data_IF_716549330712
#
_entry.id   IF_716549330712
#
_cell.length_a   1.000
_cell.length_b   1.000
_cell.length_c   1.000
_cell.angle_alpha   90.00
_cell.angle_beta   90.00
_cell.angle_gamma   90.00
#
_symmetry.space_group_name_H-M   'P 1'
#
loop_
_entity.id
_entity.type
_entity.pdbx_description
1 polymer ?
#
# COMPACT_ATOMS: atom_id res chain seq x y z
N UNK A 1 -23.10 -31.27 8.65
CA UNK A 1 -22.12 -31.39 8.56
C UNK A 1 -21.79 -31.05 7.00
N UNK A 2 -21.63 -29.90 6.19
CA UNK A 2 -21.04 -29.49 4.95
C UNK A 2 -20.13 -28.27 5.18
N UNK A 3 -19.04 -28.53 4.84
CA UNK A 3 -18.29 -27.53 4.56
C UNK A 3 -18.75 -26.12 3.45
N UNK A 4 -18.52 -24.87 4.24
CA UNK A 4 -18.59 -23.65 3.82
C UNK A 4 -17.58 -23.51 2.86
N UNK A 5 -17.96 -23.67 1.19
CA UNK A 5 -16.93 -23.24 0.54
C UNK A 5 -16.30 -21.60 0.72
N UNK A 6 -14.93 -21.68 1.02
CA UNK A 6 -14.96 -20.41 0.88
C UNK A 6 -14.34 -20.25 -0.78
N UNK A 7 -15.28 -19.26 -1.79
CA UNK A 7 -15.03 -19.08 -2.83
C UNK A 7 -13.41 -18.69 -3.04
N UNK A 8 -12.67 -19.37 -4.16
CA UNK A 8 -11.55 -18.77 -4.24
C UNK A 8 -11.14 -18.08 -4.70
N UNK A 9 -10.66 -16.45 -3.89
CA UNK A 9 -10.23 -15.01 -4.20
C UNK A 9 -9.71 -15.52 -5.73
N UNK A 10 -10.23 -14.57 -6.53
CA UNK A 10 -9.79 -14.08 -8.07
C UNK A 10 -8.53 -14.59 -8.42
N UNK A 11 -8.31 -15.87 -8.53
CA UNK A 11 -6.46 -16.66 -8.20
C UNK A 11 -5.23 -15.14 -8.13
N UNK A 12 -5.31 -14.88 -7.11
CA UNK A 12 -3.87 -14.19 -7.00
C UNK A 12 -2.55 -13.86 -7.90
N UNK A 13 -2.01 -13.14 -7.98
CA UNK A 13 -0.61 -12.82 -8.54
C UNK A 13 -0.05 -14.14 -8.22
N UNK A 14 0.77 -14.59 -9.31
CA UNK A 14 1.63 -16.05 -9.13
C UNK A 14 2.88 -15.44 -9.01
N UNK A 15 3.18 -15.51 -7.42
CA UNK A 15 4.51 -15.29 -7.30
C UNK A 15 5.90 -15.46 -7.27
N UNK A 16 5.85 -16.58 -8.29
CA UNK A 16 7.06 -16.57 -9.03
C UNK A 16 7.26 -15.98 -10.28
N UNK A 17 6.18 -15.73 -10.99
CA UNK A 17 5.99 -14.62 -12.26
C UNK A 17 6.09 -13.60 -11.95
N UNK A 18 5.69 -13.16 -10.42
CA UNK A 18 5.68 -12.19 -9.95
C UNK A 18 7.42 -11.74 -9.71
N UNK A 19 7.88 -12.66 -8.88
CA UNK A 19 9.44 -12.19 -8.79
C UNK A 19 10.57 -12.22 -10.54
N UNK A 20 9.70 -12.83 -11.29
CA UNK A 20 10.71 -12.52 -12.03
C UNK A 20 9.97 -11.04 -12.37
N UNK A 21 8.94 -10.53 -12.84
CA UNK A 21 8.65 -8.89 -13.23
C UNK A 21 9.27 -8.20 -12.12
N UNK A 22 9.12 -8.34 -11.06
CA UNK A 22 9.68 -7.02 -10.10
C UNK A 22 11.03 -7.08 -10.39
N UNK A 23 12.21 -8.22 -10.11
CA UNK A 23 13.42 -8.14 -10.91
C UNK A 23 13.81 -7.12 -12.29
N UNK A 24 12.98 -7.85 -13.00
CA UNK A 24 13.14 -6.98 -14.46
C UNK A 24 12.74 -5.80 -14.55
N UNK A 25 11.64 -5.36 -14.14
CA UNK A 25 11.13 -3.95 -13.51
C UNK A 25 12.65 -3.12 -12.75
N UNK A 26 13.32 -3.74 -12.00
CA UNK A 26 13.97 -3.10 -11.01
C UNK A 26 15.55 -3.02 -12.10
N UNK A 27 15.83 -3.89 -13.01
CA UNK A 27 16.62 -3.77 -13.77
C UNK A 27 16.78 -2.70 -14.83
N UNK A 28 15.20 -2.45 -15.42
CA UNK A 28 15.26 -1.73 -16.10
C UNK A 28 14.91 -0.46 -15.80
N UNK A 29 14.32 -0.31 -14.20
CA UNK A 29 14.59 0.88 -13.61
C UNK A 29 15.82 1.35 -13.21
N UNK A 30 16.51 0.76 -13.11
CA UNK A 30 18.55 0.92 -12.61
C UNK A 30 18.01 0.75 -11.29
N UNK A 31 17.17 -0.17 -10.17
CA UNK A 31 17.01 0.09 -9.02
C UNK A 31 18.37 -1.21 -8.55
N UNK A 32 19.02 -1.01 -7.87
CA UNK A 32 20.27 -2.23 -7.09
C UNK A 32 19.22 -3.27 -6.19
N UNK A 33 18.96 -4.76 -6.45
CA UNK A 33 18.60 -5.47 -5.52
C UNK A 33 18.74 -5.43 -3.78
N UNK A 34 18.37 -5.49 -3.01
CA UNK A 34 18.36 -5.42 -1.64
C UNK A 34 19.05 -3.86 -0.82
N UNK A 35 18.65 -2.65 -1.66
CA UNK A 35 18.81 -1.35 -1.81
C UNK A 35 17.84 -0.05 -0.85
N UNK A 36 16.79 -0.94 -1.12
CA UNK A 36 15.60 -0.15 -0.61
C UNK A 36 14.84 -0.62 0.71
N UNK A 37 14.52 0.35 1.49
CA UNK A 37 13.68 -0.31 2.39
C UNK A 37 11.77 -0.04 1.62
N UNK A 38 10.71 -1.48 2.19
CA UNK A 38 9.66 -1.09 1.77
C UNK A 38 8.48 -0.79 3.00
N UNK A 39 7.86 0.00 2.74
CA UNK A 39 6.84 0.09 3.40
C UNK A 39 5.55 0.09 2.78
N UNK A 40 4.24 -0.39 3.20
CA UNK A 40 2.96 -0.85 2.89
C UNK A 40 2.65 0.10 4.08
N UNK A 41 1.23 1.01 3.51
CA UNK A 41 0.45 1.44 4.38
C UNK A 41 -0.80 1.25 3.50
N UNK A 42 -1.62 0.41 4.40
CA UNK A 42 -3.33 0.32 3.73
C UNK A 42 -4.32 1.20 4.73
N UNK A 43 -5.10 1.48 3.46
CA UNK A 43 -6.49 2.00 3.92
C UNK A 43 -7.34 1.01 5.10
N UNK A 44 -7.90 1.61 6.21
CA UNK A 44 -8.56 1.17 7.44
C UNK A 44 -9.51 1.45 7.42
N UNK A 45 -10.30 2.63 6.59
CA UNK A 45 -11.84 2.97 6.89
C UNK A 45 -12.36 2.48 6.00
N UNK A 46 -11.92 1.71 4.96
CA UNK A 46 -13.09 1.29 3.67
C UNK A 46 -13.41 -0.54 3.78
N UNK A 47 -14.12 -0.93 4.11
CA UNK A 47 -14.64 -2.56 4.54
C UNK A 47 -14.55 -3.08 3.02
N UNK A 48 -14.56 -2.38 1.54
CA UNK A 48 -14.60 -2.58 0.36
C UNK A 48 -13.35 -3.85 -0.35
N UNK A 49 -12.30 -2.64 0.25
CA UNK A 49 -10.92 -3.83 -0.79
C UNK A 49 -10.56 -4.68 0.24
N UNK A 50 -11.11 -5.22 1.30
CA UNK A 50 -10.47 -6.29 1.68
C UNK A 50 -11.83 -7.66 1.79
N UNK A 51 -12.91 -7.25 1.39
CA UNK A 51 -13.62 -8.10 0.82
C UNK A 51 -13.74 -8.58 -0.85
N UNK A 52 -13.42 -7.71 -1.38
CA UNK A 52 -13.03 -7.64 -3.10
C UNK A 52 -11.70 -8.62 -3.13
N UNK A 53 -11.15 -8.40 -2.39
CA UNK A 53 -9.61 -9.08 -2.51
C UNK A 53 -8.47 -8.39 -2.87
N UNK A 54 -8.78 -6.74 -2.99
CA UNK A 54 -7.81 -6.06 -3.74
C UNK A 54 -6.34 -5.57 -2.28
N UNK A 55 -7.28 -5.91 -1.13
CA UNK A 55 -5.81 -5.56 -0.42
C UNK A 55 -5.02 -7.01 0.12
N UNK A 56 -5.56 -7.99 -0.17
CA UNK A 56 -4.81 -9.30 -0.03
C UNK A 56 -4.14 -9.35 -1.76
N UNK A 57 -4.17 -8.50 -2.69
CA UNK A 57 -3.74 -8.50 -3.67
C UNK A 57 -2.17 -7.83 -3.98
N UNK A 58 -2.56 -6.72 -3.09
CA UNK A 58 -1.64 -5.70 -2.89
C UNK A 58 -0.78 -6.21 -2.02
N UNK A 59 -1.02 -6.56 -0.74
CA UNK A 59 -0.05 -7.61 0.50
C UNK A 59 0.76 -8.60 -0.53
N UNK A 60 0.12 -9.26 -1.19
CA UNK A 60 1.26 -10.68 -2.35
C UNK A 60 2.60 -9.44 -3.38
N UNK A 61 2.29 -8.53 -3.76
CA UNK A 61 2.46 -7.82 -4.76
C UNK A 61 3.63 -7.12 -3.81
N UNK A 62 3.60 -6.17 -3.10
CA UNK A 62 4.26 -5.33 -1.82
C UNK A 62 5.35 -6.89 -1.36
N UNK A 63 4.99 -8.05 -0.93
CA UNK A 63 6.23 -8.90 -0.42
C UNK A 63 7.07 -9.55 -1.31
N UNK A 64 6.58 -9.74 -2.61
CA UNK A 64 7.11 -9.77 -3.77
C UNK A 64 9.15 -9.01 -3.97
N UNK A 65 7.89 -7.26 -3.77
CA UNK A 65 8.88 -6.30 -3.96
C UNK A 65 10.01 -6.06 -2.84
N UNK A 66 9.22 -6.68 -1.55
CA UNK A 66 9.93 -6.70 -0.03
C UNK A 66 11.27 -7.44 -0.88
N UNK A 67 10.56 -8.91 -1.08
CA UNK A 67 11.94 -10.41 -1.17
C UNK A 67 12.65 -9.58 -2.06
N UNK A 68 12.54 -8.54 -3.43
CA UNK A 68 13.52 -8.45 -4.33
C UNK A 68 14.31 -7.40 -3.50
N UNK A 69 14.01 -6.13 -3.39
CA UNK A 69 14.48 -4.82 -3.17
C UNK A 69 14.97 -4.86 -2.06
N UNK A 70 14.27 -5.37 -0.91
CA UNK A 70 14.73 -5.22 0.87
C UNK A 70 15.89 -5.86 0.95
N UNK A 71 17.17 -5.29 1.83
CA UNK A 71 17.86 -5.80 1.99
C UNK A 71 17.40 -6.98 3.08
N UNK A 72 16.30 -7.05 3.97
CA UNK A 72 15.68 -8.20 4.88
C UNK A 72 14.49 -8.75 4.32
N UNK A 73 14.12 -8.74 3.18
CA UNK A 73 13.27 -9.32 2.54
C UNK A 73 12.13 -8.82 3.14
N UNK A 74 12.26 -7.89 4.11
CA UNK A 74 10.52 -7.66 5.48
C UNK A 74 10.13 -6.22 4.58
N UNK A 75 8.59 -6.11 4.44
CA UNK A 75 8.02 -5.37 4.54
C UNK A 75 7.43 -4.40 5.53
N UNK A 76 7.48 -3.24 5.91
CA UNK A 76 6.72 -3.39 7.25
C UNK A 76 5.85 -2.76 6.85
N UNK A 77 4.58 -3.03 7.77
CA UNK A 77 3.39 -2.52 7.47
C UNK A 77 2.44 -1.97 8.37
N UNK A 78 1.31 -0.96 7.71
CA UNK A 78 0.73 -0.19 8.58
C UNK A 78 -1.05 -0.19 7.83
N UNK A 79 -1.82 0.08 8.99
CA UNK A 79 -3.24 0.32 8.07
C UNK A 79 -3.44 1.72 8.86
N UNK A 80 -3.94 2.49 8.00
CA UNK A 80 -4.92 3.67 8.77
C UNK A 80 -5.96 3.90 8.15
N UNK A 81 -6.45 5.07 9.60
CA UNK A 81 -7.77 5.91 9.54
C UNK A 81 -7.35 7.10 9.67
N UNK A 82 -7.62 7.32 11.24
CA UNK A 82 -7.22 9.04 11.55
C UNK A 82 -5.93 8.91 12.15
N UNK A 83 -5.63 7.56 12.74
CA UNK A 83 -4.39 7.48 12.97
C UNK A 83 -3.72 5.92 12.10
N UNK A 84 -2.32 6.11 12.67
CA UNK A 84 -1.41 4.53 12.01
C UNK A 84 -1.54 3.87 13.00
N UNK A 85 -1.93 2.55 12.54
CA UNK A 85 -1.67 1.53 13.57
C UNK A 85 -0.62 0.20 12.47
N UNK A 86 0.69 0.06 13.80
CA UNK A 86 1.30 -0.72 12.97
C UNK A 86 0.80 -2.34 12.85
N UNK A 87 1.09 -2.83 12.04
CA UNK A 87 0.95 -4.25 11.77
C UNK A 87 2.28 -5.12 11.73
N UNK A 88 2.21 -6.18 11.79
CA UNK A 88 3.23 -6.91 11.74
C UNK A 88 3.88 -7.26 10.24
N UNK A 89 4.97 -7.25 10.33
CA UNK A 89 5.91 -6.73 9.26
C UNK A 89 5.73 -8.47 8.49
N UNK A 90 5.68 -8.08 7.02
CA UNK A 90 5.46 -9.01 5.74
C UNK A 90 6.52 -9.20 5.23
N UNK A 91 6.39 -10.82 5.03
CA UNK A 91 7.49 -11.63 4.18
C UNK A 91 6.84 -12.45 3.21
N UNK A 92 7.60 -12.56 1.80
CA UNK A 92 6.92 -13.39 1.07
C UNK A 92 6.27 -14.83 1.73
N UNK A 93 7.26 -15.52 2.18
CA UNK A 93 7.35 -16.73 2.67
C UNK A 93 5.65 -17.29 3.40
N UNK A 94 5.29 -15.77 4.43
CA UNK A 94 4.10 -15.65 5.57
C UNK A 94 3.23 -15.25 4.46
N UNK A 95 3.01 -14.33 3.46
CA UNK A 95 2.12 -13.64 2.66
C UNK A 95 0.64 -14.28 2.83
N UNK A 96 0.49 -15.27 2.88
CA UNK A 96 -0.87 -15.90 3.06
C UNK A 96 -1.29 -15.79 4.03
N UNK A 97 -0.86 -16.25 5.27
CA UNK A 97 -1.04 -16.53 6.41
C UNK A 97 -1.47 -14.88 7.04
N UNK A 98 -0.76 -14.08 6.59
CA UNK A 98 -0.50 -12.59 6.91
C UNK A 98 -2.01 -11.77 6.57
N UNK A 99 -2.14 -12.67 4.69
CA UNK A 99 -3.45 -12.24 4.66
C UNK A 99 -4.61 -12.58 5.34
N UNK A 100 -4.56 -13.67 5.68
CA UNK A 100 -5.64 -14.30 6.23
C UNK A 100 -6.01 -13.61 7.78
N UNK A 101 -5.04 -13.49 8.22
CA UNK A 101 -5.23 -13.00 9.64
C UNK A 101 -5.22 -10.92 9.34
N UNK A 102 -5.06 -10.41 8.78
CA UNK A 102 -4.97 -9.14 8.63
C UNK A 102 -5.36 -8.34 7.03
N UNK A 103 -5.34 -9.01 5.72
CA UNK A 103 -5.80 -8.47 4.63
C UNK A 103 -6.75 -8.62 3.91
N UNK A 104 -7.85 -9.68 4.83
CA UNK A 104 -9.19 -9.80 4.29
C UNK A 104 -10.43 -9.60 5.15
N UNK A 105 -11.25 -9.48 4.90
CA UNK A 105 -12.55 -9.52 5.46
C UNK A 105 -13.89 -10.42 5.27
N UNK A 106 -14.26 -11.37 5.45
CA UNK A 106 -15.66 -12.02 5.17
C UNK A 106 -16.50 -10.75 4.45
N UNK A 107 -16.91 -11.41 3.30
CA UNK A 107 -18.33 -10.68 2.84
C UNK A 107 -19.41 -10.89 4.39
N UNK A 108 -20.00 -9.86 4.46
CA UNK A 108 -20.86 -9.90 5.82
C UNK A 108 -21.97 -10.79 5.14
N UNK A 109 -22.10 -12.00 6.48
CA UNK A 109 -23.27 -12.81 6.16
C UNK A 109 -24.28 -12.07 6.57
N UNK A 110 -25.57 -12.30 4.93
CA UNK A 110 -26.74 -11.73 5.40
C UNK A 110 -27.86 -12.44 7.02
N UNK A 111 -27.18 -13.24 7.79
CA UNK A 111 -27.68 -13.49 8.72
C UNK A 111 -26.92 -13.63 10.00
N UNK A 112 -27.04 -13.19 11.06
CA UNK A 112 -25.73 -12.72 12.54
C UNK A 112 -25.39 -14.33 12.79
N UNK A 113 -26.17 -15.20 12.66
CA UNK A 113 -25.53 -16.92 13.19
C UNK A 113 -24.20 -17.29 12.15
N UNK A 114 -24.00 -16.83 10.90
CA UNK A 114 -23.04 -16.98 10.02
C UNK A 114 -21.67 -16.93 10.58
N UNK A 115 -21.79 -15.69 11.57
CA UNK A 115 -20.39 -15.09 11.65
C UNK A 115 -19.55 -16.04 12.18
N UNK A 116 -18.38 -16.05 11.14
CA UNK A 116 -17.26 -17.04 11.55
C UNK A 116 -15.89 -15.97 12.33
N UNK A 117 -15.49 -16.33 13.26
CA UNK A 117 -14.79 -16.30 14.13
C UNK A 117 -13.55 -15.30 12.88
N UNK A 118 -13.87 -13.93 13.77
CA UNK A 118 -13.18 -12.69 13.09
C UNK A 118 -11.53 -13.24 13.29
N UNK A 119 -10.88 -12.93 11.40
CA UNK A 119 -9.36 -12.35 11.71
C UNK A 119 -8.79 -11.88 12.62
N UNK A 120 -7.29 -12.01 12.62
CA UNK A 120 -6.70 -10.79 13.85
C UNK A 120 -6.86 -9.17 13.30
N UNK A 121 -7.24 -8.75 12.23
CA UNK A 121 -7.83 -7.48 11.76
C UNK A 121 -9.57 -7.25 12.80
N UNK A 122 -10.42 -7.40 12.79
CA UNK A 122 -11.81 -7.84 13.05
C UNK A 122 -11.41 -8.17 14.38
N UNK A 123 -10.95 -8.32 14.86
CA UNK A 123 -10.78 -8.33 16.57
C UNK A 123 -9.70 -6.93 16.69
N UNK A 124 -9.07 -6.63 16.10
CA UNK A 124 -8.56 -5.38 16.50
C UNK A 124 -9.70 -3.80 16.26
N UNK A 125 -10.36 -4.04 14.85
CA UNK A 125 -11.43 -3.18 14.46
C UNK A 125 -11.89 -2.27 15.14
N UNK A 126 -12.01 -2.12 16.74
CA UNK A 126 -12.68 -0.90 17.39
C UNK A 126 -11.07 -0.45 17.65
N UNK A 127 -10.20 -0.90 18.23
CA UNK A 127 -9.10 -0.28 19.03
C UNK A 127 -8.31 0.64 17.33
N UNK A 128 -8.14 -0.05 16.28
CA UNK A 128 -7.64 1.09 15.07
C UNK A 128 -8.76 1.67 14.65
N UNK A 129 -9.88 1.84 14.98
CA UNK A 129 -10.96 2.52 14.94
C UNK A 129 -11.39 1.95 13.21
N UNK A 130 -10.97 1.01 12.51
CA UNK A 130 -11.38 0.67 11.19
C UNK A 130 -13.04 1.00 10.90
N UNK A 131 -13.20 1.06 9.58
CA UNK A 131 -14.14 1.74 8.80
C UNK A 131 -15.01 3.16 9.55
N UNK A 132 -14.17 4.11 10.53
CA UNK A 132 -13.93 5.22 11.05
C UNK A 132 -13.61 6.05 9.72
N UNK A 133 -13.15 7.71 10.32
CA UNK A 133 -12.63 8.52 9.87
C UNK A 133 -11.26 8.03 8.87
N UNK A 134 -10.92 8.83 7.70
CA UNK A 134 -9.59 8.94 7.39
C UNK A 134 -8.88 9.86 7.26
N UNK A 135 -7.72 9.89 7.52
CA UNK A 135 -6.77 11.30 7.17
C UNK A 135 -5.28 11.11 6.72
N UNK A 136 -5.82 10.92 5.12
CA UNK A 136 -4.29 10.71 4.96
C UNK A 136 -3.16 11.62 5.24
N UNK A 137 -3.10 12.55 5.09
CA UNK A 137 -2.31 13.51 5.70
C UNK A 137 -1.60 13.41 7.25
N UNK A 138 -2.61 13.07 8.16
CA UNK A 138 -2.13 13.06 9.38
C UNK A 138 -1.08 10.96 9.23
N UNK A 139 -2.00 10.50 8.33
CA UNK A 139 -0.79 9.04 8.04
C UNK A 139 0.33 9.57 7.53
N UNK A 140 0.81 9.60 6.55
CA UNK A 140 2.26 10.63 5.81
C UNK A 140 2.73 11.27 6.62
N UNK A 141 2.48 11.98 8.18
CA UNK A 141 3.15 12.56 9.02
C UNK A 141 3.61 11.49 10.06
N UNK A 142 2.63 10.70 10.47
CA UNK A 142 3.15 9.46 11.40
C UNK A 142 3.71 8.27 11.11
N UNK A 143 3.50 8.13 9.55
CA UNK A 143 4.67 7.59 9.15
C UNK A 143 5.74 7.69 8.99
N UNK A 144 6.14 9.16 8.24
CA UNK A 144 7.47 9.33 8.10
C UNK A 144 8.01 9.73 9.22
N UNK A 145 7.61 10.58 10.72
CA UNK A 145 8.07 10.52 11.75
C UNK A 145 8.92 9.34 12.22
N UNK A 146 8.02 7.78 12.18
CA UNK A 146 8.24 6.23 12.47
C UNK A 146 9.65 5.66 11.50
N UNK A 147 9.76 6.24 10.45
CA UNK A 147 10.83 5.97 10.07
C UNK A 147 11.95 5.16 10.06
N UNK A 148 12.54 4.15 10.18
CA UNK A 148 13.75 3.64 10.91
C UNK A 148 14.72 4.34 10.44
N UNK A 149 15.51 5.28 11.23
CA UNK A 149 16.87 5.93 11.04
C UNK A 149 17.86 5.13 9.89
N UNK A 150 19.14 5.71 9.19
CA UNK A 150 20.20 5.24 8.34
C UNK A 150 19.33 5.26 6.95
N UNK A 151 20.74 5.21 6.20
CA UNK A 151 20.87 5.85 5.12
C UNK A 151 19.99 4.81 3.77
N UNK A 152 19.83 3.87 3.94
CA UNK A 152 18.87 3.25 2.97
C UNK A 152 17.39 3.53 2.83
N UNK A 153 17.47 3.83 1.15
CA UNK A 153 16.04 5.36 0.96
C UNK A 153 15.05 4.20 1.11
N UNK A 154 14.10 4.76 1.77
CA UNK A 154 12.04 4.43 2.12
C UNK A 154 11.53 4.46 0.67
N UNK A 155 10.99 3.34 0.26
CA UNK A 155 9.62 3.14 -0.97
C UNK A 155 8.92 3.40 0.12
N UNK A 156 7.96 4.29 0.58
CA UNK A 156 6.09 4.10 0.96
C UNK A 156 5.47 3.22 -0.32
N UNK A 157 4.93 2.14 -0.44
CA UNK A 157 3.56 1.87 -0.84
C UNK A 157 1.95 2.37 -0.39
N UNK A 158 1.93 3.40 -1.04
CA UNK A 158 0.50 4.22 0.26
C UNK A 158 -0.99 3.85 -0.51
N UNK A 159 -1.32 2.77 0.13
CA UNK A 159 -2.19 2.02 -1.19
C UNK A 159 -3.47 3.23 -0.04
N UNK A 160 -4.59 3.90 -1.46
CA UNK A 160 -5.67 4.39 -1.26
C UNK A 160 -6.93 3.60 -1.67
N UNK A 161 -8.20 4.04 -0.64
CA UNK A 161 -9.41 3.49 -1.65
C UNK A 161 -10.28 5.25 -1.38
N UNK A 162 -10.77 5.13 -3.27
CA UNK A 162 -11.49 6.67 -2.58
C UNK A 162 -11.11 7.71 -1.65
N UNK A 163 -10.20 8.19 -1.70
CA UNK A 163 -9.44 9.19 -1.17
C UNK A 163 -10.04 10.79 -1.01
N UNK A 164 -10.68 11.07 0.18
CA UNK A 164 -11.04 12.25 0.34
C UNK A 164 -10.14 13.11 1.23
N UNK A 165 -9.37 13.68 0.72
CA UNK A 165 -9.10 15.13 1.82
C UNK A 165 -9.65 16.56 1.40
N UNK A 166 -9.80 17.09 2.70
CA UNK A 166 -10.51 18.22 2.65
C UNK A 166 -9.34 19.20 2.68
N UNK A 167 -9.01 20.04 1.86
CA UNK A 167 -7.79 20.60 1.71
C UNK A 167 -6.18 20.10 1.18
N UNK A 168 -5.46 21.40 1.72
CA UNK A 168 -3.59 21.18 1.70
C UNK A 168 -3.13 20.37 2.40
N UNK A 169 -3.59 19.86 3.64
CA UNK A 169 -3.18 19.54 4.84
C UNK A 169 -1.75 18.20 4.54
N UNK A 170 -2.28 16.84 3.16
CA UNK A 170 -1.99 15.89 2.72
C UNK A 170 -0.66 17.03 2.14
N UNK A 171 -0.49 17.68 1.56
CA UNK A 171 0.32 18.37 0.51
C UNK A 171 1.47 19.20 1.71
N UNK A 172 0.93 19.47 2.46
CA UNK A 172 1.92 19.84 3.47
C UNK A 172 2.66 19.05 4.56
N UNK A 173 2.28 17.69 4.86
CA UNK A 173 2.87 16.72 5.28
C UNK A 173 3.92 16.37 4.46
N UNK A 174 3.02 15.88 3.00
CA UNK A 174 3.87 15.56 2.09
C UNK A 174 5.65 16.43 2.07
N UNK A 175 5.21 17.46 1.71
CA UNK A 175 6.44 18.58 1.23
C UNK A 175 7.22 18.71 3.07
N UNK A 176 6.77 18.67 3.78
CA UNK A 176 7.61 18.34 5.39
C UNK A 176 8.57 16.88 5.61
N UNK A 177 7.87 15.94 4.47
CA UNK A 177 8.29 14.85 4.62
C UNK A 177 9.35 14.39 3.46
N UNK A 178 9.52 15.69 2.50
CA UNK A 178 10.26 15.82 1.62
C UNK A 178 12.05 15.14 1.92
N UNK A 179 12.13 16.23 3.33
CA UNK A 179 13.67 16.64 3.99
C UNK A 179 13.92 14.68 4.37
N UNK A 180 13.19 13.78 4.22
CA UNK A 180 13.82 12.59 4.96
C UNK A 180 14.16 11.84 3.18
N UNK A 181 14.95 10.85 3.71
CA UNK A 181 15.13 9.92 2.42
C UNK A 181 13.92 8.60 1.81
N UNK A 182 12.74 9.62 2.28
CA UNK A 182 11.60 9.13 1.49
C UNK A 182 10.83 9.02 0.41
N UNK A 183 10.29 8.13 -0.18
CA UNK A 183 9.22 8.17 -1.64
C UNK A 183 8.23 7.74 -1.38
N UNK A 184 7.62 8.40 -1.66
CA UNK A 184 5.73 8.11 -1.87
C UNK A 184 5.45 7.88 -2.93
N UNK A 185 4.71 6.44 -3.28
CA UNK A 185 4.16 5.87 -4.13
C UNK A 185 2.90 5.52 -3.98
N UNK A 186 1.86 6.71 -4.29
CA UNK A 186 0.50 6.59 -4.22
C UNK A 186 0.09 5.32 -5.22
N UNK A 187 -0.92 4.49 -4.52
CA UNK A 187 -1.19 3.24 -5.23
C UNK A 187 -2.96 3.36 -5.19
N UNK A 188 -3.79 3.16 -6.14
CA UNK A 188 -5.05 2.55 -5.84
C UNK A 188 -6.68 2.94 -6.90
N UNK A 189 -7.59 3.20 -6.13
CA UNK A 189 -8.74 3.66 -6.90
C UNK A 189 -8.93 5.21 -6.47
N UNK A 190 -8.27 6.40 -7.32
CA UNK A 190 -9.44 7.75 -7.24
C UNK A 190 -10.60 7.82 -6.59
N UNK A 191 -11.53 6.41 -7.13
CA UNK A 191 -12.96 6.45 -7.19
C UNK A 191 -13.60 7.70 -8.71
N UNK A 192 -14.40 7.63 -8.64
CA UNK A 192 -15.51 8.64 -8.97
C UNK A 192 -15.44 10.11 -8.41
N UNK A 193 -14.65 11.35 -8.53
CA UNK A 193 -15.31 12.34 -8.41
C UNK A 193 -14.02 12.71 -6.97
N UNK A 194 -13.27 11.91 -6.58
CA UNK A 194 -12.00 12.37 -5.38
C UNK A 194 -11.11 13.37 -5.45
N UNK A 195 -10.73 14.33 -4.94
CA UNK A 195 -10.16 15.38 -5.04
C UNK A 195 -8.63 15.02 -4.75
N UNK A 196 -7.69 13.78 -4.17
CA UNK A 196 -6.14 13.58 -3.68
C UNK A 196 -5.63 13.82 -5.45
N UNK A 197 -6.23 13.16 -6.22
CA UNK A 197 -5.40 13.32 -7.56
C UNK A 197 -5.23 15.22 -8.26
N UNK A 198 -6.38 15.99 -7.86
CA UNK A 198 -6.59 17.12 -7.60
C UNK A 198 -5.38 17.70 -6.62
N UNK A 199 -5.69 17.42 -5.44
CA UNK A 199 -4.69 17.83 -4.44
C UNK A 199 -3.20 17.82 -5.46
N UNK A 200 -2.49 16.67 -5.52
CA UNK A 200 -1.46 15.61 -5.89
C UNK A 200 -1.22 16.44 -7.03
N UNK A 201 -1.85 16.56 -8.07
CA UNK A 201 -1.68 17.46 -9.35
C UNK A 201 -1.67 19.13 -9.10
N UNK A 202 -2.14 19.31 -8.42
CA UNK A 202 -2.20 20.81 -7.78
C UNK A 202 -0.74 21.40 -7.14
N UNK A 203 -0.61 20.06 -6.11
CA UNK A 203 0.14 20.57 -5.34
C UNK A 203 1.95 20.35 -6.41
N UNK A 204 1.43 19.55 -7.42
CA UNK A 204 2.79 19.33 -8.33
C UNK A 204 2.51 20.77 -8.97
N UNK A 205 1.74 21.42 -9.42
CA UNK A 205 1.57 22.59 -10.36
C UNK A 205 2.11 23.86 -9.28
N UNK A 206 1.77 23.93 -7.56
CA UNK A 206 1.80 24.49 -6.96
C UNK A 206 2.62 24.56 -6.40
N UNK A 207 3.49 23.52 -5.79
CA UNK A 207 4.77 23.44 -4.79
C UNK A 207 5.67 22.12 -5.67
N UNK A 208 6.14 22.32 -6.98
CA UNK A 208 6.93 21.84 -7.70
C UNK A 208 7.89 21.36 -6.66
N UNK A 209 8.49 22.25 -5.84
CA UNK A 209 10.00 21.20 -5.53
C UNK A 209 9.44 20.12 -4.62
N UNK A 210 8.27 19.76 -4.15
CA UNK A 210 7.71 18.62 -3.82
C UNK A 210 8.01 17.29 -4.69
N UNK A 211 9.50 16.49 -4.92
CA UNK A 211 9.67 15.70 -5.97
C UNK A 211 9.88 14.28 -5.41
N UNK A 212 9.43 13.82 -3.80
CA UNK A 212 9.41 12.40 -3.70
C UNK A 212 8.41 11.81 -3.52
N UNK A 213 7.21 12.45 -4.24
CA UNK A 213 6.13 11.94 -4.48
C UNK A 213 5.51 11.72 -6.03
N UNK A 214 4.66 10.36 -5.97
CA UNK A 214 4.04 9.76 -7.27
C UNK A 214 2.78 9.15 -7.11
N UNK A 215 2.00 9.33 -7.85
CA UNK A 215 0.87 8.47 -7.93
C UNK A 215 0.83 7.50 -9.10
N UNK A 216 0.92 5.91 -8.94
CA UNK A 216 0.53 5.13 -10.04
C UNK A 216 -0.89 5.31 -10.62
N UNK A 217 -1.78 5.56 -11.86
CA UNK A 217 -3.01 5.80 -12.49
C UNK A 217 -3.11 4.95 -12.89
N UNK A 218 -1.93 3.48 -13.20
CA UNK A 218 -2.90 2.17 -14.10
C UNK A 218 -3.55 2.94 -15.53
N UNK A 219 -3.83 1.53 -15.59
CA UNK A 219 -4.88 1.44 -16.99
C UNK A 219 -5.86 1.56 -17.20
N UNK A 220 -6.09 0.17 -16.01
CA UNK A 220 -7.28 -0.79 -15.64
C UNK A 220 -7.15 -0.41 -14.58
N UNK A 221 -7.89 -1.13 -13.38
CA UNK A 221 -7.64 -1.32 -12.24
C UNK A 221 -6.88 -2.01 -11.68
N UNK A 222 -6.35 -2.10 -10.33
CA UNK A 222 -4.97 -2.20 -10.22
C UNK A 222 -4.36 -3.67 -9.66
N UNK A 223 -5.62 -4.76 -9.71
CA UNK A 223 -6.11 -5.69 -9.72
C UNK A 223 -6.13 -6.54 -11.01
N UNK A 224 -5.99 -5.77 -11.96
CA UNK A 224 -6.36 -6.26 -13.15
C UNK A 224 -4.31 -5.97 -14.19
N UNK A 225 -4.34 -4.77 -13.33
CA UNK A 225 -2.70 -4.68 -13.85
C UNK A 225 -1.76 -5.45 -14.03
N UNK A 226 -1.44 -6.26 -15.06
CA UNK A 226 -0.02 -6.81 -15.23
C UNK A 226 1.20 -6.12 -14.60
N UNK A 227 1.73 -7.53 -13.34
CA UNK A 227 2.89 -7.56 -12.66
C UNK A 227 3.84 -6.53 -13.28
N UNK A 228 4.40 -6.98 -13.99
CA UNK A 228 5.40 -6.03 -14.98
C UNK A 228 5.09 -4.66 -14.75
N UNK A 229 4.18 -3.92 -15.34
CA UNK A 229 3.70 -2.57 -15.16
C UNK A 229 3.40 -2.01 -14.30
N UNK A 230 3.19 -2.98 -12.83
CA UNK A 230 3.08 -2.53 -11.34
C UNK A 230 4.30 -1.78 -11.25
N UNK A 231 5.14 -3.40 -11.21
CA UNK A 231 6.15 -2.67 -10.42
C UNK A 231 7.48 -1.78 -11.20
N UNK A 232 7.01 -1.84 -12.34
CA UNK A 232 8.14 -0.76 -13.23
C UNK A 232 7.19 0.54 -12.88
N UNK A 233 6.05 1.19 -13.00
CA UNK A 233 5.32 2.12 -12.46
C UNK A 233 5.62 2.72 -11.12
N UNK A 234 6.02 1.52 -10.28
CA UNK A 234 6.47 2.12 -8.94
C UNK A 234 8.33 2.22 -8.92
N UNK A 235 8.51 1.67 -9.34
CA UNK A 235 10.35 1.73 -9.42
C UNK A 235 10.58 2.79 -10.33
N UNK A 236 10.16 3.12 -11.12
CA UNK A 236 10.75 4.58 -12.43
C UNK A 236 10.66 5.64 -11.65
N UNK A 237 9.41 6.07 -11.20
CA UNK A 237 9.41 7.40 -10.76
C UNK A 237 10.16 7.25 -8.83
N UNK A 238 10.79 6.37 -8.55
CA UNK A 238 11.57 6.19 -7.63
C UNK A 238 12.83 6.32 -8.08
N UNK A 239 13.36 5.83 -8.78
CA UNK A 239 14.58 5.83 -8.62
C UNK A 239 14.91 7.47 -9.78
N UNK A 240 14.09 7.90 -10.98
CA UNK A 240 14.31 8.93 -11.20
C UNK A 240 14.48 10.21 -9.81
N UNK A 241 13.84 10.08 -9.03
CA UNK A 241 13.94 10.81 -7.36
C UNK A 241 15.26 10.48 -7.12
N UNK A 242 15.64 9.39 -6.74
CA UNK A 242 17.15 8.87 -6.60
C UNK A 242 18.40 9.37 -6.98
N UNK A 243 18.45 10.12 -8.46
CA UNK A 243 19.10 10.30 -9.46
C UNK A 243 19.31 11.65 -9.53
N UNK A 244 18.23 12.65 -8.63
CA UNK A 244 18.02 13.74 -8.83
C UNK A 244 18.15 14.59 -7.46
N UNK A 245 18.38 13.67 -6.63
CA UNK A 245 18.90 13.69 -5.37
C UNK A 245 20.54 13.86 -4.94
#
# INVERSE_FOLDING_TARGET
>A
MTSGEVHPLKGGPNLHKGRIAASVAAHFSGVRRNSIRVVLALPGAHRHPFQDGTVADMVRRAAVLGEVMSPTSDVSTCTYTSQVHRLPSLRLSDAERWIADWGVLPRAPLLSRDAVPGNLLTQHAERYALFGAEDPGEAVKEIAQNLPEGDAPTLVLFFFWGLRSEGTALADQLDAASGHNVFWQFLGDPGLGSSVLGDLDALRAEAPHIRNVSLYRGWELIEETPEYLLYRGVLKPFTRWRKER
#
